data_IF_618558513867
#
_entry.id   IF_618558513867
#
_cell.length_a   1.000
_cell.length_b   1.000
_cell.length_c   1.000
_cell.angle_alpha   90.00
_cell.angle_beta   90.00
_cell.angle_gamma   90.00
#
_symmetry.space_group_name_H-M   'P 1'
#
loop_
_entity.id
_entity.type
_entity.pdbx_description
1 polymer ?
#
# COMPACT_ATOMS: atom_id res chain seq x y z
N UNK A 1 2.93 -86.83 40.79
CA UNK A 1 1.60 -87.04 41.17
C UNK A 1 1.21 -85.33 41.64
N UNK A 2 1.23 -84.39 40.10
CA UNK A 2 0.92 -83.18 40.43
C UNK A 2 0.11 -82.20 38.96
N UNK A 3 -0.99 -82.28 39.45
CA UNK A 3 -1.74 -81.33 38.53
C UNK A 3 -1.85 -80.23 38.54
N UNK A 4 -1.51 -79.74 37.22
CA UNK A 4 -1.29 -78.18 36.79
C UNK A 4 -2.60 -77.71 36.50
N UNK A 5 -3.19 -76.34 37.14
CA UNK A 5 -4.61 -75.85 36.71
C UNK A 5 -3.87 -74.72 36.04
N UNK A 6 -3.94 -74.47 34.53
CA UNK A 6 -4.12 -73.09 33.92
C UNK A 6 -5.04 -72.22 34.38
N UNK A 7 -4.85 -71.08 34.62
CA UNK A 7 -5.79 -69.69 34.65
C UNK A 7 -5.47 -68.83 33.69
N UNK A 8 -6.07 -68.80 32.78
CA UNK A 8 -6.17 -67.39 31.95
C UNK A 8 -6.61 -66.27 32.53
N UNK A 9 -5.49 -65.38 32.16
CA UNK A 9 -5.96 -64.02 32.48
C UNK A 9 -6.02 -63.31 30.86
N UNK A 10 -7.76 -62.36 31.17
CA UNK A 10 -8.36 -61.66 30.38
C UNK A 10 -8.20 -60.59 30.02
N UNK A 11 -6.55 -59.93 29.44
CA UNK A 11 -6.52 -58.73 29.05
C UNK A 11 -7.97 -58.16 28.41
N UNK A 12 -8.41 -57.63 29.20
CA UNK A 12 -8.92 -55.89 28.42
C UNK A 12 -8.54 -54.61 27.86
N UNK A 13 -7.99 -54.92 26.84
CA UNK A 13 -7.03 -53.09 26.35
C UNK A 13 -8.64 -52.39 26.18
N UNK A 14 -8.66 -51.03 26.80
CA UNK A 14 -9.50 -50.12 26.74
C UNK A 14 -8.57 -48.96 25.86
N UNK A 15 -9.40 -49.41 25.07
CA UNK A 15 -8.83 -47.98 23.67
C UNK A 15 -9.72 -46.81 23.68
N UNK A 16 -8.69 -45.85 24.32
CA UNK A 16 -8.69 -44.36 24.19
C UNK A 16 -8.71 -43.73 22.73
N UNK A 17 -10.39 -43.34 22.53
CA UNK A 17 -10.57 -42.92 21.11
C UNK A 17 -10.61 -41.13 21.27
N UNK A 18 -9.38 -41.27 21.05
CA UNK A 18 -8.89 -39.75 20.58
C UNK A 18 -9.82 -38.64 20.04
N UNK A 19 -10.51 -38.23 20.30
CA UNK A 19 -11.39 -37.27 19.36
C UNK A 19 -10.95 -35.77 19.07
N UNK A 20 -10.22 -36.18 17.99
CA UNK A 20 -9.83 -34.60 17.54
C UNK A 20 -10.57 -33.58 16.77
N UNK A 21 -11.41 -32.50 17.85
CA UNK A 21 -12.08 -31.69 17.33
C UNK A 21 -11.14 -30.73 16.44
N UNK A 22 -11.29 -31.08 14.84
CA UNK A 22 -10.84 -29.99 14.13
C UNK A 22 -11.88 -28.68 13.89
N UNK A 23 -11.07 -27.70 14.71
CA UNK A 23 -11.70 -26.55 15.16
C UNK A 23 -11.13 -25.27 13.72
N UNK A 24 -12.43 -25.81 13.02
CA UNK A 24 -12.30 -24.94 11.33
C UNK A 24 -12.21 -23.73 11.86
N UNK A 25 -11.52 -22.81 11.82
CA UNK A 25 -11.55 -20.72 12.27
C UNK A 25 -12.00 -21.01 10.58
N UNK A 26 -13.46 -20.46 10.50
CA UNK A 26 -13.70 -19.90 9.48
C UNK A 26 -13.29 -18.44 9.41
N UNK A 27 -12.04 -18.46 8.79
CA UNK A 27 -12.06 -16.90 8.93
C UNK A 27 -12.81 -16.09 7.80
N UNK A 28 -13.64 -15.18 8.35
CA UNK A 28 -14.48 -14.36 8.09
C UNK A 28 -13.46 -13.09 7.65
N UNK A 29 -13.05 -13.46 6.11
CA UNK A 29 -12.81 -12.26 5.21
C UNK A 29 -13.89 -11.36 4.96
N UNK A 30 -13.28 -10.09 5.81
CA UNK A 30 -14.08 -8.87 5.57
C UNK A 30 -14.66 -8.78 4.20
N UNK A 31 -15.92 -9.19 3.38
CA UNK A 31 -16.25 -8.47 2.22
C UNK A 31 -16.20 -7.50 1.96
N UNK A 32 -14.89 -6.87 1.46
CA UNK A 32 -15.09 -5.55 0.92
C UNK A 32 -15.91 -5.14 -0.04
N UNK A 33 -16.89 -4.70 -0.22
CA UNK A 33 -17.96 -3.76 -1.39
C UNK A 33 -17.09 -4.07 -2.66
N UNK A 34 -17.64 -5.88 -3.29
CA UNK A 34 -17.04 -6.19 -4.12
C UNK A 34 -18.02 -5.89 -5.51
N UNK A 35 -17.07 -4.37 -6.40
CA UNK A 35 -17.73 -4.06 -7.37
C UNK A 35 -17.72 -2.20 -7.59
N UNK A 36 -17.33 -1.23 -6.38
CA UNK A 36 -17.01 -0.30 -6.64
C UNK A 36 -15.23 0.28 -7.07
N UNK A 37 -14.63 -0.63 -6.45
CA UNK A 37 -13.33 0.03 -7.03
C UNK A 37 -12.81 -0.87 -7.88
N UNK A 38 -11.33 -0.97 -8.96
CA UNK A 38 -10.43 -1.76 -9.04
C UNK A 38 -10.13 -2.35 -8.62
N UNK A 39 -9.19 -3.52 -8.78
CA UNK A 39 -8.64 -4.34 -7.56
C UNK A 39 -7.75 -5.13 -9.43
N UNK A 40 -6.09 -5.22 -8.27
CA UNK A 40 -5.18 -6.13 -8.88
C UNK A 40 -5.13 -7.25 -7.99
N UNK A 41 -4.48 -8.38 -7.78
CA UNK A 41 -4.20 -9.11 -7.14
C UNK A 41 -2.63 -9.72 -7.69
N UNK A 42 -1.43 -9.49 -6.53
CA UNK A 42 -0.22 -9.77 -7.10
C UNK A 42 0.45 -10.67 -6.25
N UNK A 43 0.94 -11.78 -6.22
CA UNK A 43 1.63 -12.99 -5.97
C UNK A 43 2.78 -12.27 -5.68
N UNK A 44 2.68 -12.82 -3.64
CA UNK A 44 3.92 -12.21 -3.14
C UNK A 44 4.77 -13.56 -2.65
N UNK A 45 5.94 -13.96 -1.78
CA UNK A 45 6.45 -15.04 -1.38
C UNK A 45 5.79 -15.33 0.00
N UNK A 46 4.78 -14.25 0.33
CA UNK A 46 3.81 -14.55 1.87
C UNK A 46 2.62 -14.44 1.73
N UNK A 47 1.74 -14.69 0.35
CA UNK A 47 0.52 -14.29 0.24
C UNK A 47 0.45 -13.28 -0.71
N UNK A 48 -0.74 -13.92 -1.17
CA UNK A 48 -1.30 -12.52 -2.01
C UNK A 48 -1.56 -11.24 -1.75
N UNK A 49 -1.22 -9.97 -2.41
CA UNK A 49 -1.36 -8.61 -2.05
C UNK A 49 -2.31 -8.20 -3.31
N UNK A 50 -3.48 -7.59 -2.32
CA UNK A 50 -4.67 -7.00 -3.08
C UNK A 50 -4.18 -5.25 -2.98
N UNK A 51 -4.58 -5.18 -4.53
CA UNK A 51 -4.53 -3.39 -4.03
C UNK A 51 -5.84 -3.18 -4.85
N UNK A 52 -6.08 -1.86 -3.97
CA UNK A 52 -7.49 -1.72 -4.55
C UNK A 52 -7.18 0.13 -4.42
N UNK A 53 -7.87 0.34 -5.99
CA UNK A 53 -7.71 1.52 -6.78
C UNK A 53 -8.45 2.31 -6.06
N UNK A 54 -8.81 3.01 -5.14
CA UNK A 54 -10.17 3.59 -4.54
C UNK A 54 -9.90 5.16 -5.48
N UNK A 55 -9.08 6.07 -6.00
CA UNK A 55 -9.32 6.92 -7.04
C UNK A 55 -8.07 7.94 -6.95
N UNK A 56 -8.05 9.25 -7.44
CA UNK A 56 -7.12 10.28 -7.09
C UNK A 56 -5.68 10.03 -6.71
N UNK A 57 -5.12 10.20 -5.49
CA UNK A 57 -4.03 9.92 -4.81
C UNK A 57 -4.64 8.27 -4.09
N UNK A 58 -5.57 8.18 -3.50
CA UNK A 58 -5.97 6.86 -2.51
C UNK A 58 -6.05 5.58 -3.46
N UNK A 59 -5.19 4.87 -2.22
CA UNK A 59 -5.31 3.80 -2.47
C UNK A 59 -5.58 2.45 -1.15
N UNK A 60 -5.92 1.49 -1.23
CA UNK A 60 -5.97 0.41 0.01
C UNK A 60 -5.46 -0.99 -0.46
N UNK A 61 -4.09 -1.14 0.06
CA UNK A 61 -3.56 -2.72 -0.42
C UNK A 61 -4.28 -3.43 1.22
N UNK A 62 -4.15 -5.13 0.95
CA UNK A 62 -4.61 -6.22 1.59
C UNK A 62 -3.92 -6.96 1.65
N UNK A 63 -2.89 -7.61 2.94
CA UNK A 63 -2.42 -8.24 2.56
C UNK A 63 -1.91 -9.05 4.21
N UNK A 64 -2.13 -10.08 3.88
CA UNK A 64 -1.94 -11.62 5.23
C UNK A 64 -3.38 -10.62 6.16
N UNK A 65 -4.51 -10.65 5.90
CA UNK A 65 -5.09 -9.99 6.70
C UNK A 65 -5.22 -8.75 7.41
N UNK A 66 -4.01 -8.14 6.69
CA UNK A 66 -4.06 -6.49 7.43
C UNK A 66 -4.41 -5.46 6.13
N UNK A 67 -4.53 -4.78 6.16
CA UNK A 67 -5.61 -3.13 5.71
C UNK A 67 -4.78 -1.89 5.90
N UNK A 68 -4.02 -1.24 4.44
CA UNK A 68 -3.57 -0.44 4.68
C UNK A 68 -3.92 0.77 4.11
N UNK A 69 -4.23 1.76 4.20
CA UNK A 69 -5.19 2.99 2.93
C UNK A 69 -3.67 3.96 3.14
N UNK A 70 -3.69 4.13 2.23
CA UNK A 70 -3.29 5.60 1.37
C UNK A 70 -3.96 6.82 1.13
N UNK A 71 -3.70 7.58 1.68
CA UNK A 71 -3.96 9.26 1.28
C UNK A 71 -5.02 8.55 1.49
N UNK A 72 -6.31 8.67 2.44
CA UNK A 72 -7.83 8.64 2.71
C UNK A 72 -8.20 9.99 1.91
N UNK A 73 -9.11 9.98 1.11
CA UNK A 73 -9.83 11.28 0.52
C UNK A 73 -11.02 11.25 0.96
N UNK A 74 -12.44 11.64 1.81
CA UNK A 74 -13.68 11.75 1.68
C UNK A 74 -14.40 11.97 0.22
N UNK A 75 -13.77 12.65 -0.49
CA UNK A 75 -14.60 12.97 -1.55
C UNK A 75 -15.03 11.99 -2.80
N UNK A 76 -13.47 10.77 -2.32
CA UNK A 76 -13.88 9.73 -3.45
C UNK A 76 -14.56 8.73 -2.96
N UNK A 77 -15.52 8.46 -1.67
CA UNK A 77 -15.90 7.38 -1.02
C UNK A 77 -16.26 7.78 0.39
N UNK A 78 -17.62 7.00 0.90
CA UNK A 78 -17.83 7.21 2.37
C UNK A 78 -16.88 5.78 2.67
N UNK A 79 -15.61 6.86 3.73
CA UNK A 79 -14.81 5.61 4.48
C UNK A 79 -15.52 5.63 5.81
N UNK A 80 -16.69 5.79 6.34
CA UNK A 80 -17.36 4.90 7.45
C UNK A 80 -17.47 3.86 6.80
N UNK A 81 -18.08 3.14 5.58
CA UNK A 81 -18.20 1.99 4.89
C UNK A 81 -17.15 1.16 4.47
N UNK A 82 -15.72 1.95 4.62
CA UNK A 82 -14.79 0.51 3.90
C UNK A 82 -14.26 -0.14 5.35
N UNK A 83 -13.01 -1.08 4.48
CA UNK A 83 -12.51 -1.26 5.86
C UNK A 83 -11.75 -0.64 6.92
N UNK A 84 -11.86 -1.33 8.24
CA UNK A 84 -11.26 -0.38 9.23
C UNK A 84 -9.67 -0.68 8.83
N UNK A 85 -8.56 0.29 9.19
CA UNK A 85 -7.22 0.31 8.41
C UNK A 85 -6.41 -0.27 10.00
N UNK A 86 -5.38 -1.62 9.47
CA UNK A 86 -4.62 -1.35 10.67
C UNK A 86 -3.23 -0.17 10.25
N UNK A 87 -3.16 -0.09 9.36
CA UNK A 87 -2.22 0.96 8.56
C UNK A 87 -2.52 2.45 8.15
N UNK A 88 -2.82 3.33 8.26
CA UNK A 88 -2.92 4.54 7.39
C UNK A 88 -1.66 5.12 7.44
N UNK A 89 -1.26 5.28 6.07
CA UNK A 89 -0.01 6.22 5.39
C UNK A 89 -0.33 7.77 4.82
N UNK A 90 0.05 8.89 5.12
CA UNK A 90 0.03 10.19 4.46
C UNK A 90 1.04 10.08 4.13
N UNK A 91 0.67 10.85 2.82
CA UNK A 91 2.01 11.40 1.72
C UNK A 91 2.41 12.57 2.23
N UNK A 92 1.42 13.44 2.47
CA UNK A 92 1.89 15.46 2.73
C UNK A 92 0.66 15.69 3.30
N UNK A 93 0.49 17.04 3.39
CA UNK A 93 -0.64 18.14 4.12
C UNK A 93 -1.71 18.29 3.21
N UNK A 94 -1.93 18.21 1.94
CA UNK A 94 -2.70 18.45 1.39
C UNK A 94 -4.31 18.16 1.41
N UNK A 95 -5.16 18.66 0.95
CA UNK A 95 -6.92 18.40 1.94
C UNK A 95 -6.95 16.63 1.11
N UNK A 96 -6.39 16.80 -0.14
CA UNK A 96 -6.79 15.25 -1.02
C UNK A 96 -6.26 14.12 -0.83
N UNK A 97 -4.76 14.40 0.17
CA UNK A 97 -4.10 13.26 0.94
C UNK A 97 -4.31 13.37 2.54
N UNK A 98 -4.06 14.67 3.18
CA UNK A 98 -4.50 14.65 4.34
C UNK A 98 -6.09 15.05 5.10
N UNK A 99 -6.90 13.79 4.82
CA UNK A 99 -8.71 14.33 5.29
C UNK A 99 -8.63 13.57 6.46
N UNK A 100 -8.81 14.68 7.82
CA UNK A 100 -8.81 13.97 9.19
C UNK A 100 -10.28 13.19 8.98
N UNK A 101 -11.34 13.59 8.62
CA UNK A 101 -12.47 12.51 8.82
C UNK A 101 -12.85 11.24 7.95
N UNK A 102 -12.16 11.13 7.14
CA UNK A 102 -11.55 9.75 6.53
C UNK A 102 -10.82 8.96 6.90
N UNK A 103 -9.65 9.50 7.90
CA UNK A 103 -8.69 8.78 9.17
C UNK A 103 -9.66 8.50 9.84
N UNK A 104 -10.55 9.08 10.45
CA UNK A 104 -10.93 9.28 11.49
C UNK A 104 -12.01 8.09 11.45
N UNK A 105 -13.03 8.16 10.15
CA UNK A 105 -13.61 6.92 9.85
C UNK A 105 -12.87 5.02 9.71
N UNK A 106 -11.64 5.84 9.62
CA UNK A 106 -10.62 4.49 9.07
C UNK A 106 -10.13 3.95 10.87
N UNK A 107 -10.19 4.67 11.24
CA UNK A 107 -9.09 4.30 12.89
C UNK A 107 -10.02 3.65 13.54
N UNK A 108 -9.51 2.47 14.21
CA UNK A 108 -9.42 1.89 15.42
C UNK A 108 -8.77 1.88 16.48
N UNK A 109 -8.54 1.63 17.96
CA UNK A 109 -7.61 1.60 18.94
C UNK A 109 -6.23 1.33 18.19
N UNK A 110 -6.42 -0.11 17.71
CA UNK A 110 -4.87 -0.41 16.70
C UNK A 110 -4.53 0.21 15.78
N UNK A 111 -5.07 1.24 15.16
CA UNK A 111 -4.38 1.57 13.96
C UNK A 111 -3.32 2.27 14.27
N UNK A 112 -2.14 2.09 13.40
CA UNK A 112 -0.88 3.49 13.44
C UNK A 112 -1.43 3.97 12.14
N UNK A 113 -1.30 5.17 12.60
CA UNK A 113 -1.19 6.24 11.37
C UNK A 113 0.17 7.12 11.32
N UNK A 114 0.88 6.30 10.39
CA UNK A 114 2.39 7.46 9.63
C UNK A 114 2.12 8.58 8.76
N UNK A 115 2.87 9.64 9.00
CA UNK A 115 2.58 10.88 8.75
C UNK A 115 4.20 11.19 7.79
N UNK A 116 4.11 12.01 7.02
CA UNK A 116 5.46 13.11 6.51
C UNK A 116 5.70 14.22 7.47
N UNK A 117 6.18 14.46 7.47
CA UNK A 117 7.00 15.66 8.62
C UNK A 117 5.91 17.29 8.16
N UNK A 118 5.48 17.26 7.34
CA UNK A 118 4.48 18.44 6.88
C UNK A 118 3.10 18.46 7.46
N UNK A 119 2.67 16.75 8.20
CA UNK A 119 1.93 16.43 8.70
C UNK A 119 1.84 16.32 10.05
N UNK A 120 2.87 16.91 10.99
CA UNK A 120 3.31 16.44 12.10
C UNK A 120 2.38 17.86 12.97
N UNK A 121 1.76 17.07 14.14
CA UNK A 121 0.56 17.59 14.78
C UNK A 121 -0.89 17.88 14.21
N UNK A 122 -1.30 17.45 13.01
CA UNK A 122 -2.25 17.39 11.93
C UNK A 122 -3.55 16.42 12.36
N UNK A 123 -2.53 14.85 12.52
CA UNK A 123 -2.96 13.93 13.56
C UNK A 123 -2.74 13.69 14.76
N UNK A 124 -3.97 13.44 15.56
CA UNK A 124 -3.39 12.61 17.10
C UNK A 124 -3.11 11.56 17.28
N UNK A 125 -1.80 11.25 17.67
CA UNK A 125 -1.13 10.40 17.94
C UNK A 125 -0.38 9.43 16.48
N UNK A 126 -0.66 10.35 15.91
CA UNK A 126 0.01 10.24 14.25
C UNK A 126 1.73 9.81 14.31
N UNK A 127 2.83 8.81 13.93
CA UNK A 127 3.85 8.52 14.12
C UNK A 127 4.57 9.18 12.69
N UNK A 128 5.22 9.93 12.77
CA UNK A 128 5.94 10.97 12.09
C UNK A 128 7.72 10.45 11.46
N UNK A 129 7.30 10.02 10.48
CA UNK A 129 8.63 9.64 9.25
C UNK A 129 8.93 10.08 8.74
N UNK A 130 10.56 10.78 8.51
CA UNK A 130 11.23 11.85 7.82
C UNK A 130 12.11 11.22 6.77
N UNK A 131 12.09 11.64 5.69
CA UNK A 131 12.87 11.19 4.34
C UNK A 131 14.06 10.01 4.53
N UNK A 132 14.43 9.06 4.29
CA UNK A 132 15.51 8.18 4.40
C UNK A 132 15.06 7.16 5.54
N UNK A 133 14.23 7.35 6.12
CA UNK A 133 13.37 6.71 7.47
C UNK A 133 12.99 5.40 6.79
N UNK A 134 13.64 4.46 7.79
CA UNK A 134 12.92 2.83 7.99
C UNK A 134 12.39 2.03 8.74
N UNK A 135 11.00 1.92 8.83
CA UNK A 135 10.39 1.39 10.04
C UNK A 135 9.82 0.21 9.67
N UNK A 136 9.25 -0.76 10.72
CA UNK A 136 8.70 -1.67 10.66
C UNK A 136 7.40 -1.45 11.40
N UNK A 137 6.41 -1.70 10.82
CA UNK A 137 5.13 -1.07 11.29
C UNK A 137 3.80 -2.24 11.36
N UNK A 138 3.10 -2.50 12.48
CA UNK A 138 2.58 -3.91 12.37
C UNK A 138 2.79 -5.18 11.76
N UNK A 139 4.27 -5.06 11.40
CA UNK A 139 4.99 -6.23 10.90
C UNK A 139 5.37 -6.04 9.05
N UNK A 140 5.20 -4.98 9.01
CA UNK A 140 5.12 -4.42 7.43
C UNK A 140 6.16 -3.49 7.69
N UNK A 141 7.02 -3.43 6.63
CA UNK A 141 8.56 -2.61 6.39
C UNK A 141 8.23 -1.45 5.58
N UNK A 142 8.33 -0.15 6.02
CA UNK A 142 7.96 0.79 5.58
C UNK A 142 9.76 1.90 5.43
N UNK A 143 9.83 2.15 3.81
CA UNK A 143 10.73 3.01 3.74
C UNK A 143 9.92 4.34 3.50
N UNK A 144 10.21 5.73 3.88
CA UNK A 144 10.26 6.89 3.14
C UNK A 144 10.81 7.47 2.81
N UNK A 145 10.49 7.88 1.24
CA UNK A 145 11.76 8.28 0.11
C UNK A 145 11.35 10.02 0.12
N UNK A 146 12.27 10.97 -0.17
CA UNK A 146 11.77 12.38 -0.32
C UNK A 146 11.12 12.43 -1.69
N UNK A 147 9.93 13.32 -1.14
CA UNK A 147 8.41 13.70 -2.33
C UNK A 147 8.44 15.26 -2.79
N UNK A 148 9.06 15.74 -3.59
CA UNK A 148 8.88 17.19 -3.43
C UNK A 148 8.87 17.75 -5.51
N UNK A 149 8.64 19.13 -5.69
CA UNK A 149 8.72 19.37 -6.93
C UNK A 149 10.72 20.34 -7.02
N UNK A 150 10.98 19.87 -8.22
CA UNK A 150 12.20 20.66 -8.88
C UNK A 150 11.90 21.71 -9.89
N UNK A 151 10.72 21.87 -10.99
CA UNK A 151 9.68 22.55 -12.01
C UNK A 151 9.12 22.97 -11.55
N UNK A 152 7.88 22.32 -11.05
CA UNK A 152 6.63 23.20 -11.35
C UNK A 152 6.19 23.72 -10.13
N UNK A 153 6.45 24.98 -10.25
CA UNK A 153 6.29 25.90 -9.05
C UNK A 153 4.59 27.08 -9.15
N UNK A 154 4.46 27.40 -8.09
CA UNK A 154 2.98 28.55 -7.83
C UNK A 154 3.40 29.88 -8.38
N UNK A 155 2.80 30.75 -8.98
CA UNK A 155 2.53 31.67 -9.05
C UNK A 155 3.81 33.01 -8.56
N UNK A 156 4.06 32.07 -6.80
CA UNK A 156 4.66 33.35 -6.40
C UNK A 156 6.38 32.67 -5.87
N UNK A 157 6.62 31.57 -7.12
CA UNK A 157 8.00 30.88 -7.08
C UNK A 157 8.37 29.79 -5.98
N UNK A 158 7.16 29.80 -5.22
CA UNK A 158 7.26 28.59 -4.53
C UNK A 158 7.12 27.20 -4.68
N UNK A 159 7.64 25.49 -4.81
CA UNK A 159 7.16 24.80 -5.20
C UNK A 159 6.00 24.49 -4.92
N UNK A 160 5.29 23.59 -5.42
CA UNK A 160 3.67 22.80 -4.77
C UNK A 160 4.30 22.33 -3.69
N UNK A 161 5.03 21.09 -3.64
CA UNK A 161 5.53 20.58 -2.80
C UNK A 161 7.23 20.63 -2.26
N UNK A 162 7.32 21.20 -1.42
CA UNK A 162 8.69 21.71 -0.75
C UNK A 162 9.36 20.17 -0.48
N UNK A 163 10.66 20.56 -0.66
CA UNK A 163 11.34 19.18 -0.30
C UNK A 163 11.74 19.62 1.27
N UNK A 164 11.57 18.24 1.88
CA UNK A 164 12.11 17.68 2.72
C UNK A 164 10.76 17.63 4.05
N UNK A 165 9.70 17.88 3.21
CA UNK A 165 8.19 18.02 3.90
C UNK A 165 7.07 16.45 3.63
N UNK A 166 6.74 16.27 2.18
CA UNK A 166 6.48 15.06 1.54
C UNK A 166 7.05 14.07 1.61
N UNK A 167 6.10 12.58 1.97
CA UNK A 167 6.86 11.00 1.26
C UNK A 167 6.14 10.78 0.58
N UNK A 168 7.27 10.06 -0.36
CA UNK A 168 6.99 8.61 -0.73
C UNK A 168 6.76 7.68 0.06
N UNK A 169 6.17 6.37 -0.18
CA UNK A 169 6.89 5.04 0.52
C UNK A 169 7.24 4.23 -0.17
N UNK A 170 8.17 3.08 0.45
CA UNK A 170 7.98 1.96 -0.63
C UNK A 170 7.60 1.18 0.95
N UNK A 171 6.36 -0.22 0.67
CA UNK A 171 6.30 -1.08 0.95
C UNK A 171 6.71 -2.21 0.90
N UNK A 172 7.38 -3.33 2.10
CA UNK A 172 7.45 -4.31 1.29
C UNK A 172 6.49 -5.68 1.94
N UNK A 173 5.82 -5.94 0.79
CA UNK A 173 4.76 -7.21 1.05
C UNK A 173 5.56 -8.70 0.68
N UNK A 174 6.04 -9.47 1.56
CA UNK A 174 6.48 -10.44 1.10
C UNK A 174 8.10 -10.03 0.07
N UNK A 175 8.55 -10.76 -0.63
CA UNK A 175 9.45 -10.42 -1.70
C UNK A 175 9.24 -9.29 -2.62
N UNK A 176 7.84 -8.25 -2.68
CA UNK A 176 7.61 -7.15 -3.71
C UNK A 176 8.22 -6.20 -2.53
N UNK A 177 8.48 -5.23 -3.39
CA UNK A 177 8.44 -3.91 -2.89
C UNK A 177 7.67 -2.71 -3.99
N UNK A 178 6.38 -2.48 -3.30
CA UNK A 178 6.13 -1.12 -3.64
C UNK A 178 5.99 0.15 -3.38
N UNK A 179 6.47 1.01 -4.59
CA UNK A 179 6.34 2.26 -4.32
C UNK A 179 5.33 3.32 -4.46
N UNK A 180 4.56 3.82 -3.61
CA UNK A 180 3.65 5.20 -3.74
C UNK A 180 4.08 6.15 -3.66
N UNK A 181 4.54 7.33 -4.58
CA UNK A 181 5.05 8.17 -4.67
C UNK A 181 4.76 9.68 -3.69
N UNK A 182 3.69 9.39 -3.35
CA UNK A 182 3.24 10.92 -3.31
C UNK A 182 2.96 11.80 -4.03
N UNK A 183 2.79 13.13 -4.11
CA UNK A 183 3.44 14.33 -4.87
C UNK A 183 4.23 14.71 -4.82
N UNK A 184 4.92 14.23 -6.06
CA UNK A 184 6.47 14.66 -6.77
C UNK A 184 6.40 14.65 -7.79
N UNK A 185 7.40 15.48 -8.52
CA UNK A 185 8.52 15.29 -9.20
C UNK A 185 9.19 14.14 -9.90
N UNK A 186 10.32 13.69 -10.84
CA UNK A 186 11.17 12.85 -10.92
C UNK A 186 11.84 13.22 -10.50
N UNK A 187 12.22 13.35 -9.13
CA UNK A 187 13.55 13.42 -8.39
C UNK A 187 14.55 12.81 -8.67
N UNK A 188 15.76 13.02 -8.17
CA UNK A 188 16.97 12.28 -8.88
C UNK A 188 17.04 11.00 -7.10
N UNK A 189 16.18 11.26 -6.49
CA UNK A 189 16.20 10.55 -5.19
C UNK A 189 15.48 8.92 -5.96
N UNK A 190 14.20 9.22 -6.59
CA UNK A 190 12.96 8.40 -7.63
C UNK A 190 13.86 7.63 -8.51
N UNK A 191 14.72 8.44 -8.88
CA UNK A 191 15.22 7.88 -10.24
C UNK A 191 16.73 6.71 -9.86
N UNK A 192 17.37 7.28 -8.52
CA UNK A 192 17.91 6.25 -7.81
C UNK A 192 17.54 4.62 -7.03
N UNK A 193 16.21 4.74 -7.09
CA UNK A 193 15.93 3.44 -6.58
C UNK A 193 15.95 2.27 -7.28
N UNK A 194 16.08 1.02 -6.42
CA UNK A 194 16.09 -0.26 -7.00
C UNK A 194 15.41 -1.50 -6.93
N UNK A 195 14.71 -2.09 -7.08
CA UNK A 195 14.40 -3.14 -6.97
C UNK A 195 12.75 -3.18 -6.56
N UNK A 196 12.49 -2.22 -7.46
CA UNK A 196 10.72 -1.80 -7.11
C UNK A 196 9.87 -2.94 -7.99
N UNK A 197 8.96 -3.28 -7.46
CA UNK A 197 8.64 -4.24 -7.98
C UNK A 197 6.83 -3.68 -8.24
N UNK A 198 6.57 -2.71 -7.99
CA UNK A 198 5.16 -2.17 -8.20
C UNK A 198 5.50 -0.54 -7.71
N UNK A 199 5.54 -0.02 -8.76
CA UNK A 199 5.47 1.95 -8.76
C UNK A 199 3.74 2.28 -9.35
N UNK A 200 3.78 3.65 -7.88
CA UNK A 200 2.51 4.67 -8.49
C UNK A 200 3.21 5.73 -8.50
N UNK A 201 2.80 6.12 -9.58
CA UNK A 201 3.81 7.80 -9.94
C UNK A 201 2.33 9.01 -10.47
N UNK A 202 2.15 9.91 -9.59
CA UNK A 202 1.46 10.87 -9.69
C UNK A 202 1.57 11.81 -11.96
N UNK A 203 0.32 11.80 -12.09
CA UNK A 203 0.92 12.58 -13.31
C UNK A 203 -0.21 13.96 -13.61
N UNK A 204 -0.22 14.36 -12.62
CA UNK A 204 -1.35 15.86 -12.38
C UNK A 204 -0.65 17.12 -12.58
N UNK A 205 -0.93 17.51 -13.99
CA UNK A 205 -0.26 18.93 -14.29
C UNK A 205 -1.28 20.45 -13.36
N UNK A 206 -0.68 21.37 -13.17
CA UNK A 206 0.27 21.62 -13.07
C UNK A 206 1.74 21.19 -11.80
N UNK A 207 0.78 20.21 -10.85
CA UNK A 207 0.97 20.44 -9.46
C UNK A 207 2.07 19.19 -9.54
N UNK A 208 2.30 18.15 -10.17
CA UNK A 208 3.28 16.70 -10.51
C UNK A 208 4.06 16.90 -11.97
N UNK A 209 4.19 15.20 -11.75
CA UNK A 209 5.29 14.83 -13.14
C UNK A 209 3.96 15.24 -14.61
N UNK A 210 4.69 15.29 -15.76
CA UNK A 210 3.88 15.36 -17.08
C UNK A 210 4.40 13.47 -17.11
N UNK A 211 3.69 13.08 -18.14
CA UNK A 211 3.87 11.87 -18.56
C UNK A 211 5.40 11.68 -19.29
N UNK A 212 5.75 12.25 -19.79
CA UNK A 212 7.74 12.36 -20.12
C UNK A 212 8.22 12.33 -18.75
N UNK A 213 7.56 13.60 -17.87
CA UNK A 213 9.06 13.03 -16.28
C UNK A 213 8.31 11.58 -15.78
N UNK A 214 7.48 11.19 -15.91
CA UNK A 214 6.95 9.33 -15.57
C UNK A 214 7.69 8.55 -15.94
N UNK A 215 7.63 8.91 -17.82
CA UNK A 215 8.38 7.80 -18.33
C UNK A 215 9.83 7.88 -17.81
N UNK A 216 10.33 9.25 -17.86
CA UNK A 216 11.82 9.27 -17.90
C UNK A 216 12.25 8.60 -16.13
N UNK A 217 11.64 8.75 -15.09
CA UNK A 217 11.88 8.04 -13.88
C UNK A 217 11.57 6.72 -14.25
N UNK A 218 10.78 6.31 -14.51
CA UNK A 218 10.27 4.58 -15.13
C UNK A 218 11.38 4.02 -15.53
N UNK A 219 11.90 4.54 -16.12
CA UNK A 219 13.19 4.22 -17.19
C UNK A 219 14.70 4.26 -16.60
N UNK A 220 14.23 5.29 -15.84
CA UNK A 220 16.25 4.65 -15.04
C UNK A 220 15.88 4.19 -13.23
N UNK A 221 14.63 3.89 -12.36
CA UNK A 221 14.62 2.80 -12.10
C UNK A 221 14.31 1.46 -12.03
N UNK A 222 13.50 1.54 -13.11
CA UNK A 222 12.56 0.62 -13.85
C UNK A 222 11.66 -0.82 -12.97
N UNK A 223 10.43 -0.15 -12.39
CA UNK A 223 9.53 -0.99 -12.30
C UNK A 223 9.06 -1.95 -12.97
N UNK A 224 8.78 -3.45 -12.55
CA UNK A 224 8.16 -3.75 -13.44
C UNK A 224 6.67 -3.53 -13.72
N UNK A 225 5.71 -3.09 -12.40
CA UNK A 225 4.71 -2.57 -13.12
C UNK A 225 4.92 -1.28 -12.89
N UNK A 226 4.17 -0.37 -13.62
CA UNK A 226 3.89 1.28 -13.61
C UNK A 226 2.40 1.15 -13.61
N UNK A 227 1.69 2.03 -12.66
CA UNK A 227 0.57 2.93 -12.42
C UNK A 227 0.74 4.26 -12.56
N UNK A 228 -0.02 4.82 -13.20
CA UNK A 228 -0.19 5.90 -12.97
C UNK A 228 -1.11 6.31 -11.88
N UNK A 229 -1.06 7.77 -11.57
CA UNK A 229 -2.13 7.75 -10.38
C UNK A 229 -1.92 9.51 -10.10
N UNK A 230 -3.45 9.55 -9.92
CA UNK A 230 -3.61 10.97 -9.38
C UNK A 230 -3.33 12.10 -10.42
N UNK A 231 -3.86 11.33 -11.73
CA UNK A 231 -3.38 12.26 -13.54
C UNK A 231 -4.36 13.10 -13.56
N UNK A 232 -5.19 13.12 -12.85
CA UNK A 232 -6.68 14.24 -13.30
C UNK A 232 -6.90 14.15 -14.67
N UNK A 233 -6.54 15.16 -15.60
CA UNK A 233 -7.27 15.32 -17.07
C UNK A 233 -6.19 14.63 -17.75
N UNK A 234 -5.03 14.56 -17.27
CA UNK A 234 -3.58 14.50 -18.19
C UNK A 234 -3.75 13.23 -18.55
N UNK A 235 -3.48 12.95 -19.93
CA UNK A 235 -3.42 11.57 -20.79
C UNK A 235 -2.57 10.52 -20.93
N UNK A 236 -3.31 9.94 -20.42
CA UNK A 236 -2.92 8.70 -19.78
C UNK A 236 -1.84 7.31 -20.93
N UNK A 237 -2.80 7.80 -22.66
CA UNK A 237 -1.95 6.93 -23.44
C UNK A 237 -0.97 7.09 -24.16
N UNK A 238 -0.23 9.01 -23.91
CA UNK A 238 0.98 9.51 -23.96
C UNK A 238 1.54 8.72 -22.90
N UNK A 239 1.69 8.42 -22.05
CA UNK A 239 2.78 6.95 -21.33
C UNK A 239 3.29 5.77 -21.80
N UNK A 240 2.21 5.34 -22.14
CA UNK A 240 2.00 3.72 -22.82
C UNK A 240 2.80 4.07 -24.46
N UNK A 241 2.46 5.46 -24.61
CA UNK A 241 3.62 5.40 -26.42
C UNK A 241 4.94 5.88 -26.08
N UNK A 242 5.43 6.38 -24.63
CA UNK A 242 6.46 6.62 -24.65
C UNK A 242 7.44 5.69 -24.01
N UNK A 243 6.53 4.55 -23.42
CA UNK A 243 7.19 3.25 -22.48
C UNK A 243 7.10 2.42 -23.46
N UNK A 244 6.46 2.40 -24.75
CA UNK A 244 6.43 1.12 -25.63
C UNK A 244 7.47 0.58 -26.22
N UNK A 245 8.77 0.88 -25.86
CA UNK A 245 9.79 0.12 -26.30
C UNK A 245 10.97 -0.35 -24.97
N UNK A 246 10.08 -0.06 -23.95
CA UNK A 246 10.56 -0.73 -22.35
C UNK A 246 9.78 -1.73 -21.92
N UNK A 247 9.91 -2.73 -22.44
CA UNK A 247 8.94 -4.37 -22.29
C UNK A 247 9.08 -4.71 -20.69
N UNK A 248 10.17 -4.07 -20.22
CA UNK A 248 10.20 -4.62 -19.12
C UNK A 248 9.62 -3.90 -17.91
N UNK A 249 8.83 -3.07 -18.42
CA UNK A 249 8.00 -1.67 -17.61
C UNK A 249 6.41 -2.16 -18.09
N UNK A 250 5.38 -3.09 -17.19
CA UNK A 250 4.09 -2.98 -17.25
C UNK A 250 3.63 -2.10 -17.03
N UNK A 251 2.73 -1.00 -18.26
CA UNK A 251 1.85 0.19 -17.78
C UNK A 251 0.30 -0.27 -17.62
N UNK A 252 0.35 -0.22 -16.34
CA UNK A 252 -1.09 -0.59 -15.87
C UNK A 252 -2.05 0.77 -15.78
N UNK A 253 -3.22 0.80 -16.45
CA UNK A 253 -3.85 2.21 -16.07
C UNK A 253 -4.81 1.90 -15.59
N UNK A 254 -5.36 2.53 -14.36
CA UNK A 254 -6.74 2.17 -13.62
C UNK A 254 -7.47 3.64 -13.09
N UNK A 255 -8.47 3.53 -12.50
CA UNK A 255 -9.50 4.50 -12.57
C UNK A 255 -8.99 5.31 -11.30
N UNK A 256 -7.79 6.49 -11.64
CA UNK A 256 -6.94 6.96 -10.22
C UNK A 256 -7.05 8.24 -11.10
N UNK A 257 -8.06 8.83 -11.59
CA UNK A 257 -8.29 10.69 -11.97
C UNK A 257 -8.23 11.23 -10.95
#
# INVERSE_FOLDING_TARGET
MAHHELTAAIIRSAGLLLLAIAVCRLGVSPAAAEGQFETDVLPTSAGDLRITFVGHGSLMFTFNGKIIHVDPYGKLTDFSKQPKADIILITHEHPDHLDPDAIRNLRTSNTVVVLSAACAGRVDGGMVMTNGEVQTVQGLSIEAVPAYNIVHRRDNGQPFHPRGQGNGYILTFGDRRVYVAGDTENTPEIKALKKIDVAFLPMNLPYTMTPEMVADAAKAFKPKILYPYHYGDTDTARLKDLLKDDPEIEVRIRRMK
#
